data_IF_853781890022
#
_entry.id   IF_853781890022
#
_cell.length_a   1.000
_cell.length_b   1.000
_cell.length_c   1.000
_cell.angle_alpha   90.00
_cell.angle_beta   90.00
_cell.angle_gamma   90.00
#
_symmetry.space_group_name_H-M   'P 1'
#
loop_
_entity.id
_entity.type
_entity.pdbx_description
1 polymer ?
#
# COMPACT_ATOMS: atom_id res chain seq x y z
N UNK A 1 -8.99 -29.31 -7.01
CA UNK A 1 -8.31 -28.94 -5.63
C UNK A 1 -8.72 -27.30 -6.25
N UNK A 2 -10.21 -26.84 -5.75
CA UNK A 2 -10.08 -25.40 -5.51
C UNK A 2 -9.22 -24.67 -4.37
N UNK A 3 -9.17 -23.45 -4.79
CA UNK A 3 -8.76 -22.45 -3.87
C UNK A 3 -9.63 -21.93 -3.40
N UNK A 4 -10.21 -20.86 -2.51
CA UNK A 4 -10.64 -20.15 -1.91
C UNK A 4 -10.18 -18.67 -2.60
N UNK A 5 -11.17 -17.74 -2.80
CA UNK A 5 -11.29 -16.45 -2.77
C UNK A 5 -10.75 -15.90 -2.20
N UNK A 6 -10.93 -15.94 -0.50
CA UNK A 6 -10.20 -15.73 0.86
C UNK A 6 -8.63 -16.47 0.79
N UNK A 7 -8.39 -17.38 0.63
CA UNK A 7 -7.06 -17.93 0.48
C UNK A 7 -5.90 -16.74 -0.42
N UNK A 8 -6.72 -16.08 -2.08
CA UNK A 8 -5.80 -15.64 -2.84
C UNK A 8 -6.08 -14.22 -2.53
N UNK A 9 -7.20 -13.53 -1.98
CA UNK A 9 -7.28 -12.36 -1.50
C UNK A 9 -6.88 -12.03 0.44
N UNK A 10 -7.38 -12.39 1.33
CA UNK A 10 -7.25 -11.40 2.37
C UNK A 10 -6.10 -11.90 2.96
N UNK A 11 -5.81 -13.23 2.96
CA UNK A 11 -4.28 -13.53 3.00
C UNK A 11 -3.11 -12.92 2.84
N UNK A 12 -3.46 -13.22 1.46
CA UNK A 12 -2.15 -12.01 0.64
C UNK A 12 -2.45 -10.42 1.25
N UNK A 13 -3.26 -10.19 1.08
CA UNK A 13 -3.13 -8.83 1.06
C UNK A 13 -2.92 -8.74 2.78
N UNK A 14 -2.70 -9.50 3.86
CA UNK A 14 -2.10 -9.32 5.40
C UNK A 14 -0.98 -9.41 5.24
N UNK A 15 -0.42 -10.73 4.42
CA UNK A 15 0.91 -10.61 4.03
C UNK A 15 1.10 -8.99 3.67
N UNK A 16 0.83 -8.81 2.50
CA UNK A 16 1.61 -7.78 1.86
C UNK A 16 1.68 -6.76 3.03
N UNK A 17 0.21 -6.06 3.35
CA UNK A 17 0.37 -4.95 4.50
C UNK A 17 1.52 -5.03 5.83
N UNK A 18 1.22 -6.24 5.94
CA UNK A 18 2.26 -6.68 6.80
C UNK A 18 4.08 -5.89 6.38
N UNK A 19 4.00 -6.62 5.39
CA UNK A 19 5.48 -6.42 4.91
C UNK A 19 5.59 -5.21 4.67
N UNK A 20 4.71 -4.19 3.95
CA UNK A 20 4.49 -2.87 4.44
C UNK A 20 4.62 -1.92 5.46
N UNK A 21 3.87 -2.19 6.23
CA UNK A 21 4.43 -1.65 7.52
C UNK A 21 5.28 -1.49 7.87
N UNK A 22 6.26 -2.63 7.96
CA UNK A 22 7.16 -3.18 9.09
C UNK A 22 8.76 -2.37 7.67
N UNK A 23 8.55 -2.05 6.40
CA UNK A 23 9.46 -1.33 5.51
C UNK A 23 9.62 0.06 5.94
N UNK A 24 8.12 0.35 5.85
CA UNK A 24 7.91 1.77 6.43
C UNK A 24 8.58 2.20 7.51
N UNK A 25 8.12 1.44 8.32
CA UNK A 25 8.91 1.13 10.05
C UNK A 25 10.57 1.58 10.35
N UNK A 26 11.04 0.19 9.22
CA UNK A 26 12.78 0.07 9.26
C UNK A 26 13.24 1.58 8.25
N UNK A 27 12.78 1.86 7.58
CA UNK A 27 13.02 3.12 6.29
C UNK A 27 12.72 4.63 7.58
N UNK A 28 11.33 4.35 8.38
CA UNK A 28 11.69 6.00 9.07
C UNK A 28 12.41 6.05 9.72
N UNK A 29 12.60 5.04 10.62
CA UNK A 29 13.73 5.21 11.40
C UNK A 29 15.07 5.53 11.29
N UNK A 30 15.94 4.66 9.93
CA UNK A 30 17.04 4.85 9.29
C UNK A 30 16.41 6.50 8.47
N UNK A 31 15.87 7.06 8.08
CA UNK A 31 15.44 8.21 7.29
C UNK A 31 15.86 9.26 8.38
N UNK A 32 15.46 9.29 9.63
CA UNK A 32 15.20 10.06 10.37
C UNK A 32 16.73 10.33 11.56
N UNK A 33 17.12 9.34 11.60
CA UNK A 33 18.60 8.83 11.90
C UNK A 33 20.08 9.21 11.34
N UNK A 34 19.48 9.80 9.87
CA UNK A 34 20.47 9.91 8.67
C UNK A 34 19.85 11.64 8.35
N UNK A 35 19.28 12.25 9.19
CA UNK A 35 18.57 13.43 9.16
C UNK A 35 17.69 13.85 7.66
N UNK A 36 17.37 12.99 6.85
CA UNK A 36 16.33 12.68 5.72
C UNK A 36 14.95 13.26 5.81
N UNK A 37 14.62 14.53 5.10
CA UNK A 37 13.04 15.14 5.64
C UNK A 37 12.11 14.08 5.14
N UNK A 38 11.42 13.54 5.37
CA UNK A 38 10.56 12.69 5.46
C UNK A 38 9.28 13.19 4.32
N UNK A 39 9.16 14.39 4.30
CA UNK A 39 8.36 15.21 3.10
C UNK A 39 8.65 14.77 1.74
N UNK A 40 9.73 15.30 1.48
CA UNK A 40 10.73 14.96 0.49
C UNK A 40 10.62 13.28 -0.13
N UNK A 41 10.84 12.28 0.98
CA UNK A 41 10.43 11.24 0.65
C UNK A 41 9.24 10.60 0.48
N UNK A 42 8.34 11.22 0.96
CA UNK A 42 6.79 11.13 0.49
C UNK A 42 6.25 11.57 -0.73
N UNK A 43 7.00 13.06 -1.30
CA UNK A 43 6.40 13.10 -2.61
C UNK A 43 7.46 13.00 -3.63
N UNK A 44 8.51 11.94 -3.11
CA UNK A 44 9.04 11.29 -4.69
C UNK A 44 8.08 10.99 -5.47
N UNK A 45 8.74 10.86 -6.31
CA UNK A 45 8.27 9.84 -7.81
C UNK A 45 9.29 9.21 -8.73
N UNK A 46 9.04 8.11 -9.27
CA UNK A 46 10.12 7.23 -9.99
C UNK A 46 10.48 7.61 -11.26
N UNK A 47 9.35 8.45 -11.99
CA UNK A 47 9.15 8.98 -13.32
C UNK A 47 7.96 10.10 -12.91
N UNK A 48 8.35 11.44 -13.85
CA UNK A 48 7.74 12.36 -13.95
C UNK A 48 5.89 12.66 -13.87
N UNK A 49 5.85 11.36 -14.99
CA UNK A 49 3.91 11.30 -14.55
C UNK A 49 3.45 10.52 -13.47
N UNK A 50 4.52 9.44 -12.92
CA UNK A 50 3.87 8.62 -12.02
C UNK A 50 3.74 9.42 -10.52
N UNK A 51 2.38 8.73 -10.09
CA UNK A 51 2.22 9.30 -8.25
C UNK A 51 3.03 9.22 -7.76
N UNK A 52 3.24 10.03 -6.67
CA UNK A 52 4.15 9.98 -5.46
C UNK A 52 4.22 8.87 -4.42
N UNK A 53 5.20 8.70 -3.89
CA UNK A 53 5.43 7.51 -2.86
C UNK A 53 4.17 7.64 -1.84
N UNK A 54 3.65 8.45 -1.60
CA UNK A 54 2.79 9.14 -0.74
C UNK A 54 1.57 8.18 -1.23
N UNK A 55 1.19 8.22 -2.40
CA UNK A 55 -0.04 7.55 -3.35
C UNK A 55 0.25 5.82 -3.34
N UNK A 56 1.28 5.92 -3.62
CA UNK A 56 1.53 4.01 -3.66
C UNK A 56 1.23 3.38 -2.51
N UNK A 57 1.97 3.65 -0.87
CA UNK A 57 1.51 3.30 0.31
C UNK A 57 0.07 3.54 0.15
N UNK A 58 -0.89 4.68 -0.16
CA UNK A 58 -2.34 4.42 0.59
C UNK A 58 -2.79 3.58 -0.34
N UNK A 59 -2.53 3.72 -1.89
CA UNK A 59 -2.94 2.01 -2.99
C UNK A 59 -2.92 1.09 -2.53
N UNK A 60 -1.46 0.44 -1.32
CA UNK A 60 -1.87 -0.87 -0.61
C UNK A 60 -2.84 -0.86 0.01
N UNK A 61 -3.04 -0.10 1.15
CA UNK A 61 -4.42 -0.21 1.59
C UNK A 61 -5.93 -0.10 1.38
N UNK A 62 -5.80 0.70 -0.09
CA UNK A 62 -6.94 0.85 -1.07
C UNK A 62 -7.54 -0.55 -1.65
N UNK A 63 -6.45 -1.28 -2.16
CA UNK A 63 -6.28 -2.51 -2.91
C UNK A 63 -6.37 -3.46 -2.49
N UNK A 64 -6.68 -3.33 -0.77
CA UNK A 64 -6.84 -4.50 -0.11
C UNK A 64 -8.12 -4.42 0.10
N UNK A 65 -8.21 -3.43 1.59
CA UNK A 65 -9.71 -3.31 1.85
C UNK A 65 -10.72 -2.73 0.70
N UNK A 66 -10.49 -1.56 0.11
CA UNK A 66 -11.10 -1.55 -1.40
C UNK A 66 -11.75 -2.49 -1.87
N UNK A 67 -10.71 -3.74 -2.37
CA UNK A 67 -10.70 -4.89 -3.46
C UNK A 67 -12.35 -5.69 -2.41
N UNK A 68 -11.89 -5.91 -1.25
CA UNK A 68 -13.07 -6.62 -0.45
C UNK A 68 -14.51 -5.74 -0.17
N UNK A 69 -14.60 -4.75 -0.47
CA UNK A 69 -15.62 -3.66 -0.20
C UNK A 69 -16.29 -3.82 -1.62
N UNK A 70 -15.06 -3.99 -2.78
CA UNK A 70 -15.68 -3.60 -4.04
C UNK A 70 -16.38 -4.66 -4.86
N UNK A 71 -15.63 -6.16 -3.91
CA UNK A 71 -16.33 -7.28 -4.11
C UNK A 71 -17.68 -7.71 -3.51
N UNK A 72 -17.78 -7.45 -2.68
CA UNK A 72 -19.14 -7.62 -1.40
C UNK A 72 -20.51 -6.77 -2.49
N UNK A 73 -19.70 -5.29 -2.71
CA UNK A 73 -20.33 -3.95 -3.29
C UNK A 73 -20.42 -4.20 -5.06
N UNK A 74 -19.77 -5.05 -5.35
CA UNK A 74 -19.82 -5.40 -7.07
C UNK A 74 -19.60 -3.99 -7.94
N UNK A 75 -19.18 -3.28 -7.28
CA UNK A 75 -18.34 -1.74 -7.69
C UNK A 75 -17.19 -1.31 -6.95
N UNK A 76 -15.93 -1.27 -7.85
CA UNK A 76 -14.81 -0.57 -7.26
C UNK A 76 -14.59 0.75 -8.36
N UNK A 77 -13.94 1.53 -7.49
CA UNK A 77 -13.73 3.00 -8.22
C UNK A 77 -12.38 3.67 -7.50
N UNK A 78 -11.78 4.68 -7.74
CA UNK A 78 -10.53 5.21 -7.35
C UNK A 78 -10.59 5.60 -6.08
N UNK A 79 -9.55 5.47 -5.10
CA UNK A 79 -9.58 6.15 -4.25
C UNK A 79 -10.04 7.64 -4.61
N UNK A 80 -11.22 8.23 -2.96
CA UNK A 80 -11.39 9.57 -3.27
C UNK A 80 -10.70 10.16 -2.29
#
# INVERSE_FOLDING_TARGET
MGISLFDVGVTNFLQVLNAVDNFLEKSRNYLNENGVDLQEVVDTRLYPDMASFQFQVTSVAHHSMGALKGAEAGQFSPPK
#
